data_IF_980356765034
#
_entry.id   IF_980356765034
#
_cell.length_a   1.000
_cell.length_b   1.000
_cell.length_c   1.000
_cell.angle_alpha   90.00
_cell.angle_beta   90.00
_cell.angle_gamma   90.00
#
_symmetry.space_group_name_H-M   'P 1'
#
loop_
_entity.id
_entity.type
_entity.pdbx_description
1 polymer ?
#
# COMPACT_ATOMS: atom_id res chain seq x y z
N UNK A 1 24.14 -13.04 -66.66
CA UNK A 1 22.62 -12.81 -66.50
C UNK A 1 22.48 -12.22 -65.10
N UNK A 2 22.21 -11.12 -64.72
CA UNK A 2 22.58 -10.80 -63.12
C UNK A 2 21.23 -10.35 -63.04
N UNK A 3 20.21 -10.55 -61.63
CA UNK A 3 19.25 -10.10 -61.79
C UNK A 3 19.01 -8.53 -61.27
N UNK A 4 18.22 -7.93 -61.87
CA UNK A 4 18.24 -6.35 -61.02
C UNK A 4 17.30 -6.57 -59.70
N UNK A 5 18.09 -6.40 -58.64
CA UNK A 5 17.55 -5.91 -57.18
C UNK A 5 16.83 -4.67 -57.55
N UNK A 6 15.61 -4.55 -57.61
CA UNK A 6 14.63 -3.43 -57.40
C UNK A 6 14.49 -2.66 -56.52
N UNK A 7 14.57 -1.41 -56.78
CA UNK A 7 14.59 -0.11 -56.09
C UNK A 7 13.59 -0.06 -54.99
N UNK A 8 12.22 -1.02 -55.15
CA UNK A 8 11.14 -0.82 -54.29
C UNK A 8 11.72 -2.07 -52.54
N UNK A 9 12.66 -2.93 -52.89
CA UNK A 9 13.33 -3.68 -51.71
C UNK A 9 14.02 -2.93 -50.74
N UNK A 10 15.04 -2.18 -51.66
CA UNK A 10 15.63 -1.13 -50.79
C UNK A 10 14.88 0.05 -49.80
N UNK A 11 13.61 0.71 -50.25
CA UNK A 11 13.00 1.80 -49.67
C UNK A 11 11.95 0.68 -48.69
N UNK A 12 11.69 -0.68 -48.91
CA UNK A 12 11.36 -1.67 -47.34
C UNK A 12 12.16 -1.68 -45.95
N UNK A 13 13.35 -1.90 -46.66
CA UNK A 13 14.49 -2.57 -45.40
C UNK A 13 15.03 -0.90 -44.47
N UNK A 14 15.01 0.54 -45.14
CA UNK A 14 15.10 1.60 -44.89
C UNK A 14 14.29 1.62 -43.84
N UNK A 15 13.01 1.53 -44.09
CA UNK A 15 11.99 1.82 -43.28
C UNK A 15 11.51 1.04 -42.16
N UNK A 16 12.14 -0.63 -42.08
CA UNK A 16 11.61 -1.23 -41.29
C UNK A 16 12.88 -0.96 -39.73
N UNK A 17 14.37 -0.53 -40.58
CA UNK A 17 15.18 -0.21 -40.13
C UNK A 17 14.89 1.19 -38.90
N UNK A 18 14.21 1.59 -39.41
CA UNK A 18 14.12 3.30 -38.81
C UNK A 18 12.71 3.06 -38.01
N UNK A 19 11.99 2.15 -37.98
CA UNK A 19 10.85 1.58 -37.01
C UNK A 19 11.39 0.96 -36.02
N UNK A 20 12.38 0.33 -35.92
CA UNK A 20 13.22 -1.05 -35.07
C UNK A 20 14.44 0.10 -34.10
N UNK A 21 14.21 1.58 -35.12
CA UNK A 21 15.48 2.11 -34.05
C UNK A 21 14.31 3.08 -33.23
N UNK A 22 13.09 3.40 -34.03
CA UNK A 22 12.07 4.05 -32.89
C UNK A 22 11.88 3.38 -32.34
N UNK A 23 11.26 2.72 -32.42
CA UNK A 23 10.85 1.10 -31.20
C UNK A 23 11.84 1.15 -29.95
N UNK A 24 12.83 1.16 -30.24
CA UNK A 24 13.77 0.82 -29.55
C UNK A 24 14.18 2.22 -28.37
N UNK A 25 14.38 3.49 -29.48
CA UNK A 25 14.32 4.44 -28.38
C UNK A 25 12.81 4.74 -27.64
N UNK A 26 11.89 4.55 -27.88
CA UNK A 26 10.63 4.68 -27.13
C UNK A 26 10.80 3.68 -25.69
N UNK A 27 11.18 2.34 -26.22
CA UNK A 27 11.34 1.76 -25.03
C UNK A 27 12.10 2.00 -24.47
N UNK A 28 13.60 2.55 -24.71
CA UNK A 28 14.41 3.46 -24.10
C UNK A 28 14.02 4.49 -23.19
N UNK A 29 13.30 5.21 -23.59
CA UNK A 29 12.34 6.49 -23.03
C UNK A 29 11.52 5.91 -21.99
N UNK A 30 10.88 4.86 -22.17
CA UNK A 30 9.85 4.41 -21.21
C UNK A 30 10.49 3.53 -20.17
N UNK A 31 11.65 3.51 -20.03
CA UNK A 31 12.26 2.82 -18.76
C UNK A 31 13.31 4.24 -18.42
N UNK A 32 13.37 5.24 -19.32
CA UNK A 32 14.11 6.45 -18.17
C UNK A 32 12.95 7.45 -17.60
N UNK A 33 11.79 7.08 -18.23
CA UNK A 33 10.49 7.96 -17.57
C UNK A 33 10.28 7.50 -16.73
N UNK A 34 11.22 8.54 -15.14
CA UNK A 34 10.60 8.39 -13.79
C UNK A 34 9.78 8.66 -14.00
N UNK A 35 8.62 7.85 -13.70
CA UNK A 35 7.02 7.87 -12.79
C UNK A 35 7.02 9.11 -12.17
N UNK A 36 6.74 10.18 -12.02
CA UNK A 36 5.60 11.19 -11.28
C UNK A 36 5.88 10.39 -9.71
N UNK A 37 6.63 10.98 -9.04
CA UNK A 37 6.31 10.85 -7.36
C UNK A 37 4.70 11.27 -6.86
N UNK A 38 4.08 10.24 -7.33
CA UNK A 38 2.95 10.62 -6.75
C UNK A 38 2.35 11.83 -5.77
N UNK A 39 2.03 13.02 -5.93
CA UNK A 39 1.93 13.53 -4.23
C UNK A 39 1.00 12.90 -3.46
N UNK A 40 1.53 13.53 -2.21
CA UNK A 40 0.63 12.69 -1.18
C UNK A 40 -0.56 13.32 -0.75
N UNK A 41 -1.89 12.51 -0.89
CA UNK A 41 -2.75 13.50 -0.40
C UNK A 41 -3.09 14.34 1.31
N UNK A 42 -3.51 15.15 1.53
CA UNK A 42 -3.86 16.11 2.34
C UNK A 42 -3.62 15.53 3.91
N UNK A 43 -4.24 14.05 3.64
CA UNK A 43 -4.62 13.74 5.10
C UNK A 43 -3.29 12.35 5.13
N UNK A 44 -2.37 12.40 4.15
CA UNK A 44 -1.26 11.48 4.26
C UNK A 44 0.21 12.24 4.79
N UNK A 45 1.04 11.25 5.45
CA UNK A 45 2.25 12.59 6.07
C UNK A 45 3.15 11.07 5.76
N UNK A 46 4.59 11.41 5.25
CA UNK A 46 5.52 10.41 5.59
C UNK A 46 5.90 9.89 6.92
N UNK A 47 5.97 8.75 6.38
CA UNK A 47 6.72 8.25 7.99
C UNK A 47 8.14 8.71 8.45
N UNK A 48 8.52 9.70 7.39
CA UNK A 48 10.50 10.44 7.93
C UNK A 48 9.86 11.85 8.55
N UNK A 49 8.48 12.17 9.00
CA UNK A 49 8.77 12.94 9.60
C UNK A 49 8.23 12.57 11.16
N UNK A 50 7.90 11.81 11.31
CA UNK A 50 8.12 11.11 12.76
C UNK A 50 9.29 10.92 13.46
N UNK A 51 9.18 11.07 14.99
CA UNK A 51 10.42 11.27 15.95
C UNK A 51 11.08 10.21 15.81
N UNK A 52 11.99 9.79 15.77
CA UNK A 52 13.22 8.44 16.35
C UNK A 52 12.11 7.26 17.20
N UNK A 53 11.43 7.83 18.49
CA UNK A 53 10.76 7.06 18.90
C UNK A 53 9.70 6.29 18.14
N UNK A 54 8.91 7.49 17.43
CA UNK A 54 7.39 6.99 16.50
C UNK A 54 8.08 6.11 15.69
N UNK A 55 9.24 6.24 15.13
CA UNK A 55 9.40 5.29 13.74
C UNK A 55 9.48 3.85 14.22
N UNK A 56 10.25 3.88 15.37
CA UNK A 56 10.57 2.98 16.48
C UNK A 56 9.33 1.73 16.47
N UNK A 57 8.14 2.50 16.86
CA UNK A 57 6.75 2.44 17.45
C UNK A 57 6.34 2.07 15.79
N UNK A 58 6.40 2.77 14.42
CA UNK A 58 5.89 2.70 13.45
C UNK A 58 6.29 1.42 12.83
N UNK A 59 7.81 0.74 12.64
CA UNK A 59 8.09 0.10 12.67
C UNK A 59 7.95 -1.40 13.28
N UNK A 60 7.83 -1.46 14.66
CA UNK A 60 7.04 -2.44 15.66
C UNK A 60 5.82 -3.00 15.39
N UNK A 61 5.14 -1.86 14.73
CA UNK A 61 3.31 -2.06 14.82
C UNK A 61 3.83 -2.94 13.15
N UNK A 62 4.24 -2.84 11.93
CA UNK A 62 4.26 -2.92 11.10
C UNK A 62 4.91 -4.99 11.04
N UNK A 63 5.74 -4.69 12.22
CA UNK A 63 6.30 -6.37 12.36
C UNK A 63 4.75 -7.27 13.40
N UNK A 64 4.25 -6.74 14.08
CA UNK A 64 2.94 -7.11 14.60
C UNK A 64 1.98 -7.09 14.07
N UNK A 65 1.59 -6.29 12.76
CA UNK A 65 0.57 -6.36 11.41
C UNK A 65 0.82 -8.29 10.88
N UNK A 66 2.11 -8.75 10.14
CA UNK A 66 2.53 -10.03 10.35
C UNK A 66 1.91 -10.98 10.82
N UNK A 67 2.20 -11.23 12.40
CA UNK A 67 1.95 -11.50 13.43
C UNK A 67 -0.39 -11.90 13.42
N UNK A 68 -0.74 -10.40 13.04
CA UNK A 68 -1.67 -10.46 13.54
C UNK A 68 -2.68 -11.11 12.40
N UNK A 69 -2.02 -11.00 11.04
CA UNK A 69 -2.31 -11.97 9.65
C UNK A 69 -2.63 -13.42 9.59
N UNK A 70 -1.45 -13.78 10.47
CA UNK A 70 -0.69 -14.75 10.34
C UNK A 70 -2.21 -15.94 11.13
N UNK A 71 -2.43 -15.55 12.11
CA UNK A 71 -3.47 -15.71 13.00
C UNK A 71 -4.86 -15.39 12.27
N UNK A 72 -5.11 -14.83 11.71
CA UNK A 72 -6.44 -14.60 10.91
C UNK A 72 -6.38 -15.00 9.41
N UNK A 73 -5.52 -15.35 9.03
CA UNK A 73 -5.51 -16.50 7.90
C UNK A 73 -5.57 -17.88 8.42
N UNK A 74 -4.85 -18.42 9.55
CA UNK A 74 -5.03 -20.09 10.17
C UNK A 74 -6.82 -19.74 10.49
N UNK A 75 -7.15 -18.79 11.71
CA UNK A 75 -8.18 -18.95 12.65
C UNK A 75 -9.73 -18.81 11.96
N UNK A 76 -9.25 -17.76 11.25
CA UNK A 76 -10.51 -17.26 9.96
C UNK A 76 -11.09 -15.93 11.09
N UNK A 77 -10.55 -15.55 12.48
CA UNK A 77 -10.91 -14.86 13.10
C UNK A 77 -10.04 -13.71 13.50
N UNK A 78 -10.02 -12.58 13.65
CA UNK A 78 -8.99 -11.45 14.43
C UNK A 78 -8.78 -11.81 15.58
N UNK A 79 -7.34 -11.55 15.89
CA UNK A 79 -7.20 -11.70 17.37
C UNK A 79 -7.07 -10.66 18.65
N UNK A 80 -7.45 -10.51 19.70
CA UNK A 80 -7.25 -10.24 20.78
C UNK A 80 -5.85 -9.19 20.78
N UNK A 81 -5.10 -9.72 20.41
CA UNK A 81 -3.51 -9.87 20.37
C UNK A 81 -3.25 -7.91 20.41
N UNK A 82 -1.88 -7.87 20.50
CA UNK A 82 -1.28 -6.38 20.82
C UNK A 82 -0.33 -6.34 19.63
N UNK A 83 -0.37 -5.08 18.98
CA UNK A 83 0.55 -5.16 17.68
C UNK A 83 1.66 -4.66 18.08
N UNK A 84 1.97 -4.04 19.82
CA UNK A 84 3.24 -3.83 19.94
C UNK A 84 3.42 -3.84 21.81
N UNK A 85 4.52 -4.39 22.01
CA UNK A 85 4.34 -4.52 23.69
C UNK A 85 3.99 -3.11 24.60
N UNK A 86 5.03 -2.07 23.69
CA UNK A 86 4.88 -0.82 24.05
C UNK A 86 3.65 0.23 24.76
N UNK A 87 2.71 -0.89 23.62
CA UNK A 87 1.46 0.24 23.64
C UNK A 87 0.45 -1.04 24.17
N UNK A 88 -0.88 -0.78 24.97
CA UNK A 88 -2.07 -1.15 24.87
C UNK A 88 -2.82 -1.24 23.77
N UNK A 89 -3.21 -2.19 23.36
CA UNK A 89 -4.12 -2.00 22.13
C UNK A 89 -5.38 -2.44 22.51
N UNK A 90 -6.24 -1.90 21.41
CA UNK A 90 -7.85 -2.40 21.68
C UNK A 90 -8.48 -2.85 20.46
N UNK A 91 -8.68 -3.61 20.24
CA UNK A 91 -9.50 -3.74 19.11
C UNK A 91 -10.89 -4.10 18.70
N UNK A 92 -11.57 -2.87 17.72
CA UNK A 92 -13.13 -2.86 17.23
C UNK A 92 -12.97 -3.66 16.05
N UNK A 93 -14.47 -3.92 15.57
CA UNK A 93 -15.17 -4.32 13.89
C UNK A 93 -16.11 -3.81 13.84
N UNK A 94 -15.93 -2.99 13.17
CA UNK A 94 -17.47 -2.64 11.78
C UNK A 94 -17.22 -3.46 10.79
N UNK A 95 -18.03 -4.48 10.11
CA UNK A 95 -17.99 -4.87 9.29
C UNK A 95 -17.22 -5.72 8.74
N UNK A 96 -16.59 -5.24 7.69
CA UNK A 96 -15.28 -5.21 6.94
C UNK A 96 -14.09 -4.41 7.78
N UNK A 97 -14.42 -3.66 8.43
CA UNK A 97 -13.23 -3.04 9.37
C UNK A 97 -13.14 -3.11 9.78
N UNK A 98 -11.91 -3.15 10.58
CA UNK A 98 -11.36 -4.05 11.34
C UNK A 98 -10.06 -3.15 12.07
N UNK A 99 -10.42 -2.38 13.09
CA UNK A 99 -9.57 -0.96 13.35
C UNK A 99 -8.59 -2.08 14.67
N UNK A 100 -7.32 -1.81 14.66
CA UNK A 100 -6.71 -2.07 16.37
C UNK A 100 -5.99 -0.40 16.83
N UNK A 101 -6.38 -0.38 17.67
CA UNK A 101 -6.28 1.34 18.20
C UNK A 101 -5.33 1.25 19.33
N UNK A 102 -3.62 1.89 19.48
CA UNK A 102 -2.98 2.02 20.79
C UNK A 102 -2.38 3.22 21.30
N UNK A 103 -2.02 3.69 22.40
CA UNK A 103 -1.26 5.22 22.35
C UNK A 103 -0.40 4.42 22.76
N UNK A 104 0.72 5.07 22.18
CA UNK A 104 2.91 5.24 22.23
C UNK A 104 3.13 6.63 21.62
N UNK A 105 4.27 6.75 22.71
CA UNK A 105 5.67 7.82 22.27
C UNK A 105 4.46 9.48 21.77
N UNK A 106 3.14 9.57 22.05
CA UNK A 106 2.62 11.16 21.77
C UNK A 106 1.80 10.99 21.05
N UNK A 107 1.49 9.70 20.85
CA UNK A 107 0.50 9.69 19.33
C UNK A 107 -0.26 8.25 20.19
N UNK A 108 -1.65 8.63 19.22
CA UNK A 108 -2.47 7.43 19.14
C UNK A 108 -2.51 6.89 17.88
N UNK A 109 -2.25 5.61 17.85
CA UNK A 109 -1.71 4.88 16.23
C UNK A 109 -3.13 3.95 16.15
N UNK A 110 -3.52 3.70 14.88
CA UNK A 110 -4.49 3.30 13.83
C UNK A 110 -4.53 2.35 13.16
N UNK A 111 -3.95 0.81 13.57
CA UNK A 111 -4.20 0.28 11.95
C UNK A 111 -5.41 -0.26 11.87
N UNK A 112 -5.81 0.08 10.50
CA UNK A 112 -6.70 -0.60 9.62
C UNK A 112 -7.03 -0.90 8.91
N UNK A 113 -7.24 -2.69 9.30
CA UNK A 113 -7.43 -3.97 7.87
C UNK A 113 -9.28 -3.33 7.52
N UNK A 114 -8.89 -3.30 5.96
CA UNK A 114 -9.93 -3.58 5.62
C UNK A 114 -10.20 -5.08 4.53
N UNK A 115 -11.10 -6.18 5.06
CA UNK A 115 -11.65 -7.11 4.45
C UNK A 115 -12.31 -7.19 3.11
N UNK A 116 -12.21 -7.68 1.94
CA UNK A 116 -12.96 -7.60 0.52
C UNK A 116 -14.30 -8.04 0.60
N UNK A 117 -15.30 -7.35 0.39
CA UNK A 117 -16.70 -7.68 0.02
C UNK A 117 -16.85 -9.32 -0.49
N UNK A 118 -17.02 -10.16 0.23
CA UNK A 118 -17.11 -11.43 -0.34
C UNK A 118 -18.16 -12.08 -1.65
N UNK A 119 -18.69 -10.74 -1.82
CA UNK A 119 -19.73 -10.81 -2.85
C UNK A 119 -18.79 -10.39 -4.14
N UNK A 120 -18.11 -9.76 -4.13
CA UNK A 120 -17.55 -9.63 -4.88
C UNK A 120 -16.31 -10.05 -5.89
N UNK A 121 -15.48 -10.07 -7.14
CA UNK A 121 -14.70 -10.94 -7.75
C UNK A 121 -13.81 -10.02 -8.78
N UNK A 122 -13.30 -9.18 -7.68
CA UNK A 122 -12.42 -8.60 -8.11
C UNK A 122 -10.84 -9.00 -7.59
N UNK A 123 -9.78 -9.19 -9.08
CA UNK A 123 -8.83 -9.73 -8.83
C UNK A 123 -7.79 -8.89 -7.38
N UNK A 124 -6.92 -9.34 -6.73
CA UNK A 124 -6.79 -8.52 -5.61
C UNK A 124 -5.76 -8.15 -6.11
N UNK A 125 -4.98 -6.44 -5.83
CA UNK A 125 -4.23 -5.63 -6.11
C UNK A 125 -2.84 -6.25 -6.11
N UNK A 126 -1.65 -6.13 -6.75
CA UNK A 126 -0.02 -6.30 -6.56
C UNK A 126 0.01 -5.93 -5.13
N UNK A 127 0.96 -6.93 -4.54
CA UNK A 127 0.98 -6.65 -3.33
C UNK A 127 1.58 -5.96 -2.59
N UNK A 128 1.88 -4.92 -1.66
CA UNK A 128 3.16 -3.62 -1.42
C UNK A 128 2.60 -3.63 -0.11
N UNK A 129 3.18 -2.01 0.27
CA UNK A 129 2.84 -1.83 1.85
C UNK A 129 1.28 -1.29 2.35
N UNK A 130 0.42 -1.41 1.81
CA UNK A 130 -1.15 -1.28 1.73
C UNK A 130 -2.01 -2.32 1.34
N UNK A 131 -1.09 -3.14 0.29
CA UNK A 131 -1.95 -4.32 -0.23
C UNK A 131 -1.42 -5.78 -0.07
N UNK A 132 -2.05 -6.70 0.94
CA UNK A 132 -1.43 -7.76 1.51
C UNK A 132 -2.46 -8.84 1.29
N UNK A 133 -2.03 -9.85 0.35
CA UNK A 133 -2.68 -11.08 0.45
C UNK A 133 -1.89 -12.17 1.07
N UNK A 134 -3.10 -12.83 2.49
CA UNK A 134 -3.05 -13.57 3.25
C UNK A 134 -3.03 -15.01 2.85
N UNK A 135 -2.15 -15.92 3.56
CA UNK A 135 -1.84 -17.29 3.20
C UNK A 135 -2.96 -18.11 2.30
N UNK A 136 -4.47 -17.68 3.19
CA UNK A 136 -5.61 -18.42 2.90
C UNK A 136 -6.10 -17.75 1.58
N UNK A 137 -5.53 -16.93 0.78
CA UNK A 137 -5.62 -16.17 -0.56
C UNK A 137 -6.28 -14.48 -0.44
N UNK A 138 -6.70 -14.24 0.80
CA UNK A 138 -8.06 -13.12 1.25
C UNK A 138 -6.86 -12.20 0.71
N UNK A 139 -7.39 -11.07 0.27
CA UNK A 139 -6.58 -10.02 0.05
C UNK A 139 -6.91 -8.66 0.84
N UNK A 140 -6.03 -8.16 1.54
CA UNK A 140 -6.15 -6.77 2.49
C UNK A 140 -6.09 -5.77 2.30
N UNK A 141 -6.72 -5.09 1.94
CA UNK A 141 -6.34 -3.40 2.60
C UNK A 141 -5.76 -2.73 3.76
N UNK A 142 -4.71 -2.87 4.21
CA UNK A 142 -4.06 -2.54 5.57
C UNK A 142 -3.22 -1.00 5.41
N UNK A 143 -3.82 -0.43 6.29
CA UNK A 143 -3.22 1.27 6.70
C UNK A 143 -2.67 1.49 8.11
N UNK A 144 -1.43 2.30 8.04
CA UNK A 144 -1.48 2.85 9.38
C UNK A 144 -1.57 4.15 9.08
N UNK A 145 -1.94 5.04 10.83
CA UNK A 145 -2.98 6.36 11.06
C UNK A 145 -2.40 6.44 12.29
N UNK A 146 -1.97 7.85 12.47
CA UNK A 146 -1.93 8.62 13.83
C UNK A 146 -2.95 9.74 14.09
N UNK A 147 -3.02 10.26 15.02
CA UNK A 147 -3.91 11.12 15.44
C UNK A 147 -2.95 11.76 17.32
N UNK A 148 -2.99 13.28 17.12
CA UNK A 148 -2.57 13.60 18.19
C UNK A 148 -3.00 13.02 19.65
N UNK A 149 -2.80 13.05 20.94
CA UNK A 149 -3.67 12.14 21.93
C UNK A 149 -4.52 13.51 22.81
N UNK A 150 -4.25 14.87 22.12
CA UNK A 150 -5.12 16.10 22.33
C UNK A 150 -6.29 15.75 21.71
N UNK A 151 -6.58 15.21 20.51
CA UNK A 151 -7.51 14.95 20.18
C UNK A 151 -8.68 14.34 20.76
N UNK A 152 -9.76 14.61 20.59
CA UNK A 152 -11.06 13.35 21.33
C UNK A 152 -10.76 12.43 20.73
N UNK A 153 -10.93 11.11 21.38
CA UNK A 153 -11.13 10.20 20.44
C UNK A 153 -12.42 9.53 20.48
N UNK A 154 -12.81 9.09 18.80
CA UNK A 154 -13.69 8.54 18.65
C UNK A 154 -14.41 7.54 19.32
N UNK A 155 -15.30 7.47 19.51
CA UNK A 155 -16.27 6.11 20.38
C UNK A 155 -15.69 4.65 19.17
N UNK A 156 -15.93 5.35 17.59
CA UNK A 156 -15.88 4.60 16.69
C UNK A 156 -15.07 5.07 15.29
N UNK A 157 -14.43 4.14 15.35
CA UNK A 157 -13.22 4.68 13.74
C UNK A 157 -13.75 4.11 13.07
N UNK A 158 -14.58 4.74 11.87
CA UNK A 158 -15.27 4.24 10.74
C UNK A 158 -13.77 4.13 9.32
N UNK A 159 -14.61 3.43 8.48
CA UNK A 159 -13.62 3.18 6.93
C UNK A 159 -12.77 4.36 6.53
N UNK A 160 -12.93 5.56 7.30
CA UNK A 160 -12.63 6.51 6.63
C UNK A 160 -11.71 7.46 7.70
N UNK A 161 -10.62 7.28 8.04
CA UNK A 161 -10.15 7.69 9.56
C UNK A 161 -10.17 8.79 9.01
N UNK A 162 -9.38 9.25 7.53
CA UNK A 162 -9.33 10.85 7.35
C UNK A 162 -10.71 12.35 7.78
N UNK A 163 -11.17 11.19 7.80
CA UNK A 163 -12.66 12.55 7.85
C UNK A 163 -12.71 12.91 9.54
N UNK A 164 -11.83 12.22 10.38
CA UNK A 164 -11.72 11.83 11.84
C UNK A 164 -10.81 12.15 12.25
N UNK A 165 -9.76 12.97 11.90
CA UNK A 165 -8.68 13.94 11.67
C UNK A 165 -7.79 12.79 12.09
N UNK A 166 -7.60 11.48 11.89
CA UNK A 166 -6.57 10.54 11.16
C UNK A 166 -5.39 10.98 10.51
N UNK A 167 -4.15 11.00 10.63
CA UNK A 167 -3.35 11.13 9.19
C UNK A 167 -2.45 9.48 8.81
N UNK A 168 -2.75 9.24 7.52
CA UNK A 168 -1.84 8.38 7.34
C UNK A 168 -0.63 8.28 7.16
N UNK A 169 0.52 7.66 7.80
CA UNK A 169 2.01 7.14 7.70
C UNK A 169 2.30 6.43 6.73
N UNK A 170 3.20 6.80 5.01
CA UNK A 170 3.28 6.36 4.49
C UNK A 170 4.56 6.32 4.22
N UNK A 171 5.39 5.17 4.09
CA UNK A 171 6.98 5.08 3.41
C UNK A 171 6.72 5.18 1.97
N UNK A 172 8.14 6.45 1.78
CA UNK A 172 8.08 7.21 0.67
C UNK A 172 9.80 6.52 0.45
#
# INVERSE_FOLDING_TARGET
MVPAVTSERRTTVVWISVALVVFAAALAWKRFRSEPRATLADWQRSVSELSAEQRRTYDAIREGITAVETVRAATKQWPQQHLTPDATWSRSQQRLAINYVGEANGLRWLVLFLEPDPRTTEAPPPDDDEHHTLSDGTALHVTIWTQPLETPRPEVVTAFPAAEGWVERVRR
#
